data_IF_978715996376
#
_entry.id   IF_978715996376
#
_cell.length_a   1.000
_cell.length_b   1.000
_cell.length_c   1.000
_cell.angle_alpha   90.00
_cell.angle_beta   90.00
_cell.angle_gamma   90.00
#
_symmetry.space_group_name_H-M   'P 1'
#
loop_
_entity.id
_entity.type
_entity.pdbx_description
1 polymer ?
#
# COMPACT_ATOMS: atom_id res chain seq x y z
N UNK A 1 -17.11 17.43 -4.92
CA UNK A 1 -15.55 17.01 -5.28
C UNK A 1 -14.83 17.84 -3.92
N UNK A 2 -14.21 17.62 -2.66
CA UNK A 2 -13.32 18.32 -2.01
C UNK A 2 -11.83 18.11 -2.24
N UNK A 3 -11.65 19.44 -2.07
CA UNK A 3 -9.99 19.58 -2.27
C UNK A 3 -9.33 19.77 -0.49
N UNK A 4 -8.07 19.15 -0.57
CA UNK A 4 -7.42 19.11 0.49
C UNK A 4 -6.08 19.58 0.46
N UNK A 5 -5.33 20.17 1.19
CA UNK A 5 -3.78 20.15 1.01
C UNK A 5 -3.17 19.63 2.45
N UNK A 6 -2.57 18.65 2.54
CA UNK A 6 -2.06 17.29 3.23
C UNK A 6 -0.34 17.55 2.75
N UNK A 7 0.19 17.03 4.51
CA UNK A 7 1.46 16.49 3.97
C UNK A 7 1.74 15.10 3.09
N UNK A 8 2.74 14.81 2.79
CA UNK A 8 2.59 13.59 1.99
C UNK A 8 4.03 12.66 2.31
N UNK A 9 3.27 11.91 2.30
CA UNK A 9 3.81 10.50 2.82
C UNK A 9 4.07 9.38 1.72
N UNK A 10 5.54 9.68 0.94
CA UNK A 10 5.70 8.66 -0.33
C UNK A 10 6.03 7.00 0.67
N UNK A 11 5.46 5.92 0.22
CA UNK A 11 5.89 4.68 0.82
C UNK A 11 6.16 3.52 -0.44
N UNK A 12 7.08 2.09 -0.10
CA UNK A 12 7.57 1.10 -1.19
C UNK A 12 5.60 0.48 -1.03
N UNK A 13 4.46 0.84 -0.55
CA UNK A 13 3.10 -0.27 -0.41
C UNK A 13 2.36 0.98 -0.64
N UNK A 14 1.00 0.24 -1.16
CA UNK A 14 -0.53 0.79 -1.36
C UNK A 14 -1.21 0.99 0.50
N UNK A 15 -1.24 1.89 1.08
CA UNK A 15 -2.23 1.96 1.84
C UNK A 15 -4.21 1.68 1.78
N UNK A 16 -4.94 0.94 2.02
CA UNK A 16 -6.70 1.00 2.15
C UNK A 16 -6.94 1.39 3.02
N UNK A 17 -8.35 1.95 2.89
CA UNK A 17 -9.41 2.65 3.91
C UNK A 17 -9.47 1.34 4.51
N UNK A 18 -9.53 1.67 6.12
CA UNK A 18 -9.81 1.34 7.16
C UNK A 18 -8.47 0.44 7.55
N UNK A 19 -7.10 0.25 7.43
CA UNK A 19 -6.30 -0.24 7.39
C UNK A 19 -5.57 0.18 8.17
N UNK A 20 -5.16 -0.41 9.12
CA UNK A 20 -3.73 0.24 10.72
C UNK A 20 -2.34 0.04 10.00
N UNK A 21 -1.83 1.16 9.81
CA UNK A 21 -0.10 1.66 9.08
C UNK A 21 0.86 1.95 10.30
N UNK A 22 1.24 0.98 10.81
CA UNK A 22 2.29 1.24 12.51
C UNK A 22 3.15 1.81 10.92
N UNK A 23 4.33 3.07 11.60
CA UNK A 23 5.69 3.54 11.06
C UNK A 23 6.63 3.59 12.04
N UNK A 24 7.92 3.68 11.43
CA UNK A 24 8.84 3.77 12.13
C UNK A 24 9.87 5.01 11.98
N UNK A 25 9.59 6.06 12.07
CA UNK A 25 9.82 7.58 11.45
C UNK A 25 11.76 7.84 11.97
N UNK A 26 12.52 7.52 10.94
CA UNK A 26 14.11 7.91 11.25
C UNK A 26 14.38 9.24 10.50
N UNK A 27 14.06 9.43 9.07
CA UNK A 27 14.15 10.50 8.19
C UNK A 27 14.04 11.85 8.64
N UNK A 28 14.61 12.68 8.63
CA UNK A 28 14.50 13.97 8.96
C UNK A 28 13.01 14.70 8.27
N UNK A 29 12.93 14.88 6.85
CA UNK A 29 11.71 15.11 6.34
C UNK A 29 10.42 15.15 7.13
N UNK A 30 10.62 13.69 7.45
CA UNK A 30 9.35 12.78 8.29
C UNK A 30 9.30 13.24 9.08
N UNK A 31 10.40 13.36 10.25
CA UNK A 31 10.85 13.77 11.62
C UNK A 31 10.05 14.85 11.98
N UNK A 32 10.21 16.44 10.96
CA UNK A 32 9.67 17.81 10.63
C UNK A 32 8.12 17.37 9.94
N UNK A 33 7.51 16.53 9.77
CA UNK A 33 6.39 16.59 8.95
C UNK A 33 5.40 15.70 10.86
N UNK A 34 6.02 14.79 10.75
CA UNK A 34 5.58 14.83 12.63
C UNK A 34 5.28 15.61 13.60
N UNK A 35 6.42 16.24 13.50
CA UNK A 35 6.36 17.45 14.61
C UNK A 35 5.20 19.01 14.25
N UNK A 36 5.29 19.03 13.04
CA UNK A 36 4.33 20.01 12.21
C UNK A 36 2.36 18.98 12.66
N UNK A 37 2.19 17.76 12.81
CA UNK A 37 1.09 17.40 13.27
C UNK A 37 1.12 17.72 14.63
N UNK A 38 1.96 17.45 15.05
CA UNK A 38 1.95 17.28 16.62
C UNK A 38 1.56 18.75 17.00
N UNK A 39 1.41 20.00 15.87
CA UNK A 39 0.84 21.18 16.72
C UNK A 39 -0.19 21.14 16.66
N UNK A 40 -1.02 20.67 15.96
CA UNK A 40 -2.47 20.32 15.55
C UNK A 40 -2.74 19.94 17.40
N UNK A 41 -4.21 20.43 17.32
CA UNK A 41 -4.99 20.21 18.65
C UNK A 41 -5.37 18.59 18.84
N UNK A 42 -5.30 18.20 19.81
CA UNK A 42 -5.79 16.74 19.87
C UNK A 42 -6.85 16.44 19.67
N UNK A 43 -8.04 17.44 20.09
CA UNK A 43 -9.65 17.18 19.56
C UNK A 43 -9.44 17.13 17.73
N UNK A 44 -7.94 17.52 16.95
CA UNK A 44 -8.52 17.45 15.32
C UNK A 44 -7.53 16.56 15.05
N UNK A 45 -7.80 15.71 13.74
CA UNK A 45 -7.54 14.67 13.36
C UNK A 45 -6.09 15.31 12.73
N UNK A 46 -5.08 14.63 13.22
CA UNK A 46 -3.53 14.45 11.87
C UNK A 46 -3.62 13.99 10.93
N UNK A 47 -3.93 14.72 10.11
CA UNK A 47 -3.74 13.87 8.78
C UNK A 47 -2.62 14.08 7.92
N UNK A 48 -2.43 13.02 7.17
CA UNK A 48 -1.43 13.22 6.01
C UNK A 48 -1.68 12.04 4.82
N UNK A 49 -1.49 12.49 3.61
CA UNK A 49 -1.66 11.55 2.31
C UNK A 49 -0.47 10.38 2.33
N UNK A 50 -0.92 9.29 2.23
CA UNK A 50 -0.18 8.29 1.74
C UNK A 50 -0.02 7.89 0.18
N UNK A 51 1.35 7.92 -0.34
CA UNK A 51 1.48 7.38 -2.02
C UNK A 51 2.36 6.59 -1.95
N UNK A 52 1.79 5.44 -2.73
CA UNK A 52 2.96 4.28 -3.41
C UNK A 52 3.43 5.05 -4.53
N UNK A 53 5.08 4.59 -4.23
CA UNK A 53 6.35 5.41 -4.84
C UNK A 53 6.28 4.00 -6.15
N UNK A 54 6.37 4.31 -7.25
CA UNK A 54 6.22 4.19 -8.37
C UNK A 54 7.74 3.37 -8.77
N UNK A 55 7.79 1.68 -9.18
CA UNK A 55 8.97 1.40 -9.08
C UNK A 55 9.80 1.92 -10.30
N UNK A 56 11.38 1.74 -10.43
CA UNK A 56 12.02 2.08 -11.57
C UNK A 56 12.01 1.38 -13.20
N UNK A 57 10.93 0.10 -12.56
CA UNK A 57 10.47 -1.16 -13.90
C UNK A 57 9.25 0.03 -14.45
N UNK A 58 8.19 1.16 -13.86
CA UNK A 58 7.14 1.28 -14.18
C UNK A 58 7.28 2.69 -14.98
N UNK A 59 8.72 3.00 -14.60
CA UNK A 59 9.10 4.97 -15.35
C UNK A 59 10.10 4.98 -16.66
N UNK A 60 10.13 3.77 -17.35
CA UNK A 60 11.19 3.25 -17.96
C UNK A 60 12.53 2.94 -17.64
N UNK A 61 13.52 2.58 -18.80
CA UNK A 61 14.43 1.33 -18.32
C UNK A 61 15.65 2.40 -17.78
N UNK A 62 16.03 1.97 -16.97
CA UNK A 62 17.35 2.47 -15.97
C UNK A 62 18.10 1.16 -16.80
N UNK A 63 19.00 1.43 -17.76
CA UNK A 63 20.45 0.40 -18.02
C UNK A 63 21.29 -0.46 -17.55
N UNK A 64 21.23 -1.73 -17.45
CA UNK A 64 21.32 -2.50 -15.83
C UNK A 64 22.84 -2.02 -15.91
N UNK A 65 23.85 -2.02 -14.72
CA UNK A 65 24.82 -2.56 -14.94
C UNK A 65 26.13 -1.67 -14.12
N UNK A 66 25.61 0.21 -13.74
CA UNK A 66 26.76 0.76 -13.10
C UNK A 66 25.96 1.45 -12.22
N UNK A 67 27.32 1.07 -10.56
CA UNK A 67 26.56 2.17 -9.77
C UNK A 67 26.40 3.38 -10.11
N UNK A 68 25.50 4.11 -9.96
CA UNK A 68 25.36 5.73 -10.75
C UNK A 68 25.94 6.19 -9.36
N UNK A 69 27.60 6.82 -10.07
CA UNK A 69 28.52 7.48 -8.78
C UNK A 69 28.02 8.64 -9.20
N UNK A 70 27.25 9.17 -9.92
CA UNK A 70 26.51 10.43 -9.73
C UNK A 70 25.38 10.61 -9.13
N UNK A 71 25.14 9.63 -8.31
CA UNK A 71 24.04 10.01 -7.40
C UNK A 71 24.42 11.29 -5.83
N UNK A 72 24.62 12.20 -6.34
CA UNK A 72 24.56 13.29 -5.12
C UNK A 72 23.58 12.90 -4.58
N UNK A 73 24.24 12.77 -2.58
CA UNK A 73 23.40 12.52 -1.65
C UNK A 73 22.55 13.92 -2.30
N UNK A 74 21.11 13.99 -2.97
CA UNK A 74 20.00 14.79 -2.78
C UNK A 74 19.66 14.60 -1.42
N UNK A 75 19.77 16.20 -0.73
CA UNK A 75 19.41 16.39 0.40
C UNK A 75 17.81 17.44 0.32
N UNK A 76 16.76 17.23 1.10
CA UNK A 76 15.91 17.88 0.83
C UNK A 76 14.65 17.01 0.81
N UNK A 77 13.02 17.86 0.69
CA UNK A 77 11.80 17.01 0.42
C UNK A 77 11.92 15.57 -0.53
N UNK A 78 12.75 16.36 -1.75
CA UNK A 78 11.99 15.92 -3.21
C UNK A 78 13.73 14.74 -3.04
N UNK A 79 14.23 14.35 -2.05
CA UNK A 79 15.50 13.35 -2.24
C UNK A 79 15.02 11.95 -2.48
N UNK A 80 15.33 11.82 -3.71
CA UNK A 80 15.45 10.48 -4.03
C UNK A 80 14.40 10.19 -4.94
N UNK A 81 13.38 11.08 -5.24
CA UNK A 81 12.30 11.52 -6.65
C UNK A 81 12.44 12.13 -7.85
N UNK A 82 13.72 12.73 -7.64
CA UNK A 82 14.25 13.41 -9.00
C UNK A 82 13.50 14.79 -9.19
N UNK A 83 13.82 15.51 -9.96
CA UNK A 83 13.51 16.75 -10.39
C UNK A 83 11.79 17.01 -10.36
N UNK A 84 10.82 15.91 -10.59
CA UNK A 84 9.42 16.27 -10.88
C UNK A 84 9.06 15.44 -9.43
N UNK A 85 8.82 15.43 -8.53
CA UNK A 85 8.50 13.99 -7.67
C UNK A 85 7.33 13.75 -8.17
N UNK A 86 6.27 14.46 -8.20
CA UNK A 86 4.98 13.61 -8.57
C UNK A 86 5.06 12.54 -10.02
N UNK A 87 5.79 12.61 -10.89
CA UNK A 87 6.52 11.40 -11.47
C UNK A 87 6.71 9.90 -11.01
N UNK A 88 7.62 10.29 -9.59
CA UNK A 88 7.70 9.25 -9.17
C UNK A 88 6.71 8.45 -8.09
N UNK A 89 5.53 9.06 -8.00
CA UNK A 89 4.19 8.42 -7.21
C UNK A 89 3.40 8.22 -8.34
N UNK A 90 2.52 7.04 -7.72
CA UNK A 90 1.06 6.67 -8.17
C UNK A 90 0.18 7.91 -8.06
N UNK A 91 -0.72 7.99 -8.65
CA UNK A 91 -2.19 8.94 -8.71
C UNK A 91 -3.12 9.20 -7.81
N UNK A 92 -3.10 7.76 -7.51
CA UNK A 92 -4.25 7.45 -6.14
C UNK A 92 -3.45 7.34 -5.09
N UNK A 93 -4.13 8.10 -3.05
CA UNK A 93 -3.18 7.45 -2.74
C UNK A 93 -4.60 7.28 -1.58
N UNK A 94 -3.71 7.33 -0.61
CA UNK A 94 -4.99 7.07 1.12
C UNK A 94 -4.50 8.27 2.03
N UNK A 95 -5.48 8.98 2.40
CA UNK A 95 -5.39 10.02 3.35
C UNK A 95 -5.48 8.88 4.66
N UNK A 96 -4.43 9.26 5.41
CA UNK A 96 -3.70 8.59 7.06
C UNK A 96 -4.32 9.13 8.19
N UNK A 97 -5.39 9.24 9.07
CA UNK A 97 -5.66 9.77 10.84
C UNK A 97 -4.12 9.18 11.28
N UNK A 98 -3.30 9.57 12.14
CA UNK A 98 -2.34 9.41 12.74
C UNK A 98 -2.75 10.05 14.28
N UNK A 99 -3.77 8.19 14.50
CA UNK A 99 -4.47 8.01 16.19
C UNK A 99 -3.18 8.29 17.10
N UNK A 100 -1.95 7.93 16.46
CA UNK A 100 -0.93 8.30 17.63
C UNK A 100 0.61 8.85 17.11
N UNK A 101 1.01 9.85 17.38
CA UNK A 101 2.58 9.95 17.26
C UNK A 101 3.36 9.84 18.79
N UNK A 102 4.31 9.22 18.87
CA UNK A 102 5.43 9.02 20.00
C UNK A 102 6.64 9.46 19.14
N UNK A 103 7.15 10.88 20.33
CA UNK A 103 8.87 10.69 19.76
C UNK A 103 9.66 10.10 20.78
N UNK A 104 10.77 9.47 20.48
CA UNK A 104 11.44 8.51 21.05
C UNK A 104 12.68 9.50 21.88
N UNK A 105 13.23 8.41 22.97
CA UNK A 105 14.44 9.46 23.16
C UNK A 105 15.15 10.23 22.18
N UNK A 106 15.64 9.22 21.23
CA UNK A 106 16.83 9.25 19.92
C UNK A 106 15.62 10.63 18.88
N UNK A 107 14.67 10.77 19.41
CA UNK A 107 14.15 11.64 18.37
C UNK A 107 13.62 11.60 17.24
N UNK A 108 13.81 9.79 17.27
CA UNK A 108 12.82 9.22 16.12
C UNK A 108 11.16 9.34 16.52
N UNK A 109 10.39 8.88 15.27
CA UNK A 109 8.72 8.62 16.01
C UNK A 109 8.59 7.35 16.06
N UNK A 110 7.50 7.08 16.79
CA UNK A 110 6.36 6.26 16.64
C UNK A 110 5.43 6.58 16.23
N UNK A 111 4.36 5.76 14.98
CA UNK A 111 3.34 6.30 14.33
C UNK A 111 2.15 5.01 14.09
N UNK A 112 1.20 5.37 14.84
CA UNK A 112 0.06 4.55 14.05
C UNK A 112 -1.15 5.20 13.28
N UNK A 113 -0.81 5.13 12.53
CA UNK A 113 -2.15 5.68 11.19
C UNK A 113 -3.27 4.64 11.00
N UNK A 114 -4.29 5.30 10.63
CA UNK A 114 -5.03 4.64 9.97
C UNK A 114 -5.57 4.82 8.27
N UNK A 115 -5.69 4.45 7.37
CA UNK A 115 -6.15 4.81 6.20
C UNK A 115 -7.98 5.40 6.11
N UNK A 116 -8.17 5.97 5.88
CA UNK A 116 -9.47 7.11 5.76
C UNK A 116 -10.11 7.04 4.33
N UNK A 117 -9.36 7.76 3.85
CA UNK A 117 -10.17 8.26 2.28
C UNK A 117 -9.05 8.18 1.32
N UNK A 118 -9.98 7.60 0.02
CA UNK A 118 -9.40 7.72 -0.97
C UNK A 118 -8.40 9.18 -1.73
N UNK A 119 -7.92 9.52 -2.03
CA UNK A 119 -7.31 10.30 -3.05
C UNK A 119 -6.59 10.91 -4.16
N UNK A 120 -6.78 11.66 -5.27
CA UNK A 120 -5.85 11.68 -6.30
C UNK A 120 -5.14 12.61 -6.20
N UNK A 121 -3.84 12.66 -6.25
CA UNK A 121 -2.65 13.87 -6.27
C UNK A 121 -3.06 14.87 -7.82
N UNK A 122 -3.53 16.07 -7.75
CA UNK A 122 -3.31 16.98 -8.41
C UNK A 122 -1.90 18.02 -8.64
N UNK A 123 -1.01 18.28 -7.13
CA UNK A 123 0.10 18.83 -7.56
C UNK A 123 0.92 18.07 -6.45
N UNK A 124 2.09 18.22 -6.34
CA UNK A 124 3.18 17.95 -5.22
C UNK A 124 4.30 19.32 -4.72
N UNK A 125 3.97 20.01 -3.88
CA UNK A 125 5.04 20.99 -3.61
C UNK A 125 6.37 20.45 -3.03
N UNK A 126 7.21 20.69 -3.03
CA UNK A 126 8.82 20.28 -2.42
C UNK A 126 9.46 22.14 -2.19
N UNK A 127 9.12 22.80 -1.92
CA UNK A 127 9.35 23.76 -1.27
C UNK A 127 9.56 23.78 0.22
N UNK A 128 9.47 23.33 1.01
CA UNK A 128 9.12 22.93 2.51
C UNK A 128 10.24 21.86 3.22
N UNK A 129 9.93 21.78 4.02
CA UNK A 129 10.86 20.40 5.24
C UNK A 129 10.63 19.24 4.41
N UNK A 130 9.00 19.07 3.78
CA UNK A 130 8.42 17.86 3.27
C UNK A 130 7.64 18.22 2.21
N UNK A 131 7.50 16.97 1.75
CA UNK A 131 6.24 17.67 0.44
C UNK A 131 5.22 17.33 1.15
N UNK A 132 4.39 18.36 0.38
CA UNK A 132 3.04 18.97 0.25
C UNK A 132 2.05 18.50 -0.89
N UNK A 133 0.67 18.07 -0.83
CA UNK A 133 0.34 17.72 -2.15
C UNK A 133 -1.05 18.39 -1.58
N UNK A 134 -1.79 19.09 -2.69
CA UNK A 134 -2.77 18.97 -3.30
C UNK A 134 -3.74 18.00 -3.70
N UNK A 135 -4.50 17.77 -3.34
CA UNK A 135 -5.34 16.07 -3.02
C UNK A 135 -7.11 16.52 -3.28
N UNK A 136 -7.20 15.37 -4.61
CA UNK A 136 -8.97 15.50 -4.76
C UNK A 136 -9.43 14.22 -3.80
N UNK A 137 -10.82 14.19 -2.91
CA UNK A 137 -10.95 13.39 -2.70
C UNK A 137 -12.28 12.62 -3.22
N UNK A 138 -11.64 11.34 -3.90
CA UNK A 138 -12.98 10.28 -4.40
C UNK A 138 -13.78 9.64 -3.44
N UNK A 139 -15.10 9.72 -4.11
CA UNK A 139 -16.58 9.31 -3.33
C UNK A 139 -16.09 7.72 -3.51
N UNK A 140 -16.53 6.97 -2.86
CA UNK A 140 -16.78 4.86 -2.72
C UNK A 140 -17.91 4.80 -3.50
N UNK A 141 -18.54 4.75 -4.45
CA UNK A 141 -19.43 4.50 -4.94
C UNK A 141 -19.48 2.48 -4.91
N UNK A 142 -20.44 1.80 -4.62
CA UNK A 142 -20.79 0.81 -4.66
C UNK A 142 -20.77 0.26 -5.64
N UNK A 143 -21.26 0.33 -7.09
CA UNK A 143 -21.12 0.01 -8.14
C UNK A 143 -22.70 -1.02 -8.29
N UNK A 144 -22.95 -1.51 -9.70
CA UNK A 144 -23.90 -2.79 -9.90
C UNK A 144 -23.62 -4.15 -9.18
N UNK A 145 -24.12 -4.81 -8.74
CA UNK A 145 -23.70 -5.92 -8.13
C UNK A 145 -22.83 -6.10 -6.80
N UNK A 146 -22.57 -5.35 -6.55
CA UNK A 146 -21.50 -5.55 -5.45
C UNK A 146 -21.54 -6.28 -4.31
N UNK A 147 -22.56 -6.25 -3.76
CA UNK A 147 -23.06 -7.31 -2.59
C UNK A 147 -22.92 -8.87 -3.37
N UNK A 148 -23.33 -9.07 -4.45
CA UNK A 148 -23.29 -10.48 -4.93
C UNK A 148 -21.80 -10.79 -5.12
N UNK A 149 -20.95 -9.93 -5.46
CA UNK A 149 -19.41 -10.29 -5.95
C UNK A 149 -18.15 -10.18 -4.67
N UNK A 150 -18.71 -9.34 -3.86
CA UNK A 150 -18.49 -9.68 -2.24
C UNK A 150 -18.76 -10.87 -1.87
N UNK A 151 -19.54 -11.52 -1.40
CA UNK A 151 -19.68 -12.95 -1.09
C UNK A 151 -19.09 -13.62 -1.87
N UNK A 152 -18.77 -13.17 -3.38
CA UNK A 152 -18.21 -14.26 -4.58
C UNK A 152 -16.54 -14.05 -3.70
N UNK A 153 -16.14 -13.49 -3.82
CA UNK A 153 -14.87 -12.38 -3.18
C UNK A 153 -14.49 -13.49 -1.59
N UNK A 154 -15.48 -13.49 -1.15
CA UNK A 154 -15.14 -14.15 0.51
C UNK A 154 -14.60 -15.76 0.44
N UNK A 155 -15.79 -16.15 -0.62
CA UNK A 155 -15.52 -17.13 -0.73
C UNK A 155 -14.07 -17.57 -1.81
N UNK A 156 -13.40 -17.14 -2.47
CA UNK A 156 -12.41 -17.35 -3.43
C UNK A 156 -11.31 -17.23 -2.15
N UNK A 157 -11.35 -16.10 -1.25
CA UNK A 157 -10.40 -15.65 -0.41
C UNK A 157 -10.35 -16.58 0.34
N UNK A 158 -11.10 -17.42 0.93
CA UNK A 158 -11.34 -18.78 2.24
C UNK A 158 -10.12 -19.50 0.99
N UNK A 159 -10.60 -19.96 0.35
CA UNK A 159 -9.55 -20.96 -0.29
C UNK A 159 -8.72 -20.64 -0.99
N UNK A 160 -8.30 -19.53 -1.40
CA UNK A 160 -7.10 -19.03 -1.44
C UNK A 160 -6.00 -19.27 0.16
N UNK A 161 -6.93 -18.85 0.90
CA UNK A 161 -5.87 -18.69 2.05
C UNK A 161 -5.57 -19.99 2.93
N UNK A 162 -6.77 -21.08 2.28
CA UNK A 162 -6.64 -22.62 2.56
C UNK A 162 -5.44 -23.10 2.07
N UNK A 163 -4.84 -23.02 0.69
CA UNK A 163 -3.86 -23.11 0.01
C UNK A 163 -2.89 -22.61 0.53
N UNK A 164 -2.60 -21.42 0.86
CA UNK A 164 -1.59 -20.63 1.18
C UNK A 164 -0.99 -21.18 2.58
N UNK A 165 -2.14 -21.50 3.51
CA UNK A 165 -1.65 -22.58 4.85
C UNK A 165 -0.87 -23.58 4.73
N UNK A 166 -1.38 -24.60 4.11
CA UNK A 166 -0.84 -26.04 3.78
C UNK A 166 -1.04 -26.31 5.35
N UNK A 167 -0.41 -27.65 5.35
CA UNK A 167 -0.87 -28.50 6.71
C UNK A 167 -0.70 -28.07 8.09
N UNK A 168 -0.03 -26.89 8.40
CA UNK A 168 0.42 -26.38 9.19
C UNK A 168 -0.63 -25.13 10.17
N UNK A 169 -1.49 -26.08 10.68
CA UNK A 169 -2.89 -24.48 11.28
C UNK A 169 -1.33 -23.76 12.08
N UNK A 170 -1.33 -22.43 11.70
CA UNK A 170 -1.34 -21.39 12.15
C UNK A 170 -2.30 -20.42 10.57
N UNK A 171 -3.55 -20.30 11.24
CA UNK A 171 -4.98 -19.66 10.83
C UNK A 171 -4.10 -18.49 10.99
N UNK A 172 -4.02 -18.26 9.45
CA UNK A 172 -3.68 -16.11 9.25
C UNK A 172 -5.31 -16.01 10.13
N UNK A 173 -5.13 -15.13 11.05
CA UNK A 173 -6.33 -14.25 11.62
C UNK A 173 -7.46 -14.43 10.83
N UNK A 174 -8.66 -16.12 10.83
CA UNK A 174 -9.71 -15.74 10.07
C UNK A 174 -10.53 -16.48 11.37
N UNK A 175 -11.01 -15.89 12.47
CA UNK A 175 -11.55 -16.02 13.58
C UNK A 175 -12.31 -14.89 14.02
N UNK A 176 -12.46 -13.48 13.22
CA UNK A 176 -13.01 -12.60 12.91
C UNK A 176 -14.38 -12.85 11.79
N UNK A 177 -15.71 -12.54 12.52
CA UNK A 177 -16.58 -12.40 11.54
C UNK A 177 -16.10 -11.34 10.49
N UNK A 178 -15.86 -11.63 8.96
CA UNK A 178 -15.23 -10.83 7.99
C UNK A 178 -16.23 -9.98 7.77
N UNK A 179 -16.43 -9.01 7.58
CA UNK A 179 -17.47 -7.24 7.36
C UNK A 179 -18.38 -8.36 5.93
N UNK A 180 -19.44 -7.84 6.30
CA UNK A 180 -20.84 -8.10 5.05
C UNK A 180 -20.65 -6.34 4.14
N UNK A 181 -20.19 -5.45 4.64
CA UNK A 181 -20.39 -4.58 3.82
C UNK A 181 -19.26 -4.25 2.61
N UNK A 182 -19.59 -4.34 1.27
CA UNK A 182 -18.71 -5.04 -0.13
C UNK A 182 -17.43 -3.92 -0.12
N UNK A 183 -17.83 -2.51 0.38
CA UNK A 183 -16.82 -1.83 0.33
C UNK A 183 -15.28 -2.02 1.10
N UNK A 184 -15.83 -2.69 2.99
CA UNK A 184 -14.62 -2.74 3.66
C UNK A 184 -14.19 -4.36 3.31
N UNK A 185 -15.42 -5.33 2.61
CA UNK A 185 -14.71 -6.44 2.28
C UNK A 185 -13.23 -6.21 1.10
N UNK A 186 -13.58 -5.68 0.29
CA UNK A 186 -12.59 -5.24 -0.85
C UNK A 186 -11.32 -4.74 -0.36
N UNK A 187 -11.38 -3.70 0.44
CA UNK A 187 -10.25 -3.11 1.56
C UNK A 187 -9.54 -3.91 2.09
N UNK A 188 -9.87 -5.32 2.79
CA UNK A 188 -9.64 -5.94 3.49
C UNK A 188 -8.77 -6.80 2.90
N UNK A 189 -9.33 -7.80 1.65
CA UNK A 189 -9.15 -8.65 0.64
C UNK A 189 -7.93 -8.12 -0.03
N UNK A 190 -7.77 -6.92 -0.69
CA UNK A 190 -6.88 -6.20 -1.22
C UNK A 190 -5.32 -6.34 -0.45
N UNK A 191 -5.81 -6.12 0.80
CA UNK A 191 -4.00 -6.12 1.71
C UNK A 191 -3.62 -7.11 2.01
N UNK A 192 -4.41 -8.40 2.44
CA UNK A 192 -4.40 -9.43 2.88
C UNK A 192 -3.75 -10.62 1.88
N UNK A 193 -4.12 -10.12 0.29
CA UNK A 193 -3.67 -10.63 -0.57
C UNK A 193 -2.32 -10.48 -1.08
N UNK A 194 -1.29 -11.28 -1.10
CA UNK A 194 -0.02 -11.46 -1.76
C UNK A 194 -0.04 -10.84 -3.09
N UNK A 195 -0.01 -9.62 -3.00
CA UNK A 195 0.42 -9.04 -4.71
C UNK A 195 1.25 -8.04 -4.40
N UNK A 196 1.60 -7.52 -6.06
CA UNK A 196 2.48 -6.54 -6.04
C UNK A 196 2.06 -5.28 -6.04
N UNK A 197 2.85 -4.54 -6.02
CA UNK A 197 2.60 -3.03 -5.80
C UNK A 197 1.52 -2.89 -7.08
N UNK A 198 2.20 -2.73 -8.22
CA UNK A 198 1.13 -2.45 -9.24
C UNK A 198 -0.17 -3.03 -9.14
N UNK A 199 -0.68 -4.43 -8.52
CA UNK A 199 -1.87 -4.92 -8.59
C UNK A 199 -2.75 -3.81 -7.69
N UNK A 200 -1.77 -4.24 -6.62
CA UNK A 200 -2.40 -3.15 -5.01
C UNK A 200 -3.00 -1.97 -5.80
N UNK A 201 -1.98 -1.24 -6.55
CA UNK A 201 -2.97 -0.19 -7.19
C UNK A 201 -3.63 0.03 -7.55
N UNK A 202 -3.37 -1.12 -8.82
CA UNK A 202 -4.94 -1.14 -10.08
C UNK A 202 -6.08 -1.31 -8.47
N UNK A 203 -6.58 -2.16 -7.58
CA UNK A 203 -7.47 -1.87 -6.80
C UNK A 203 -7.52 -0.91 -5.78
N UNK A 204 -6.71 -0.28 -5.80
CA UNK A 204 -6.92 1.27 -4.62
C UNK A 204 -7.53 1.94 -5.77
N UNK A 205 -7.10 2.03 -7.20
CA UNK A 205 -7.93 2.89 -8.25
C UNK A 205 -8.94 2.60 -9.06
N UNK A 206 -9.24 1.16 -8.42
CA UNK A 206 -10.76 0.74 -9.11
C UNK A 206 -12.02 2.35 -9.11
N UNK A 207 -12.43 2.40 -9.95
CA UNK A 207 -13.54 3.51 -10.26
C UNK A 207 -14.65 3.02 -8.77
N UNK A 208 -15.45 2.29 -8.68
CA UNK A 208 -16.16 1.63 -7.94
C UNK A 208 -16.11 0.17 -7.18
N UNK A 209 -16.48 0.03 -6.03
CA UNK A 209 -16.34 -1.07 -5.01
C UNK A 209 -16.73 -2.24 -6.07
N UNK A 210 -17.34 -2.40 -6.76
CA UNK A 210 -17.61 -3.40 -8.08
C UNK A 210 -17.05 -3.84 -8.39
N UNK A 211 -15.81 -3.17 -9.58
CA UNK A 211 -14.90 -3.20 -10.08
C UNK A 211 -14.06 -3.49 -9.48
N UNK A 212 -13.43 -3.11 -8.19
CA UNK A 212 -12.37 -3.45 -7.22
C UNK A 212 -12.36 -5.29 -6.82
N UNK A 213 -13.90 -5.87 -6.76
CA UNK A 213 -14.36 -6.76 -6.28
C UNK A 213 -14.18 -8.04 -7.84
N UNK A 214 -14.83 -7.42 -8.67
CA UNK A 214 -14.28 -8.33 -10.32
C UNK A 214 -13.06 -8.29 -10.51
N UNK A 215 -12.06 -7.56 -10.32
CA UNK A 215 -10.77 -7.57 -10.30
C UNK A 215 -9.80 -8.60 -9.22
N UNK A 216 -10.50 -8.17 -8.13
CA UNK A 216 -9.72 -9.26 -7.06
C UNK A 216 -10.56 -10.83 -7.43
N UNK A 217 -11.31 -11.17 -7.83
CA UNK A 217 -12.13 -12.74 -8.10
C UNK A 217 -10.89 -12.97 -9.28
N UNK A 218 -10.22 -12.18 -10.17
CA UNK A 218 -9.44 -12.45 -11.00
C UNK A 218 -8.21 -12.68 -10.58
N UNK A 219 -7.22 -12.03 -9.94
CA UNK A 219 -6.46 -12.12 -9.48
C UNK A 219 -6.27 -13.40 -8.18
N UNK A 220 -7.25 -13.21 -7.67
CA UNK A 220 -7.35 -14.27 -6.92
C UNK A 220 -7.50 -15.67 -6.68
N UNK A 221 -8.33 -16.22 -8.28
CA UNK A 221 -8.46 -16.69 -8.89
C UNK A 221 -7.22 -17.17 -9.92
N UNK A 222 -6.60 -16.34 -10.39
CA UNK A 222 -4.96 -16.59 -11.07
C UNK A 222 -3.92 -16.67 -10.05
N UNK A 223 -3.72 -16.30 -8.80
CA UNK A 223 -3.33 -16.67 -7.67
C UNK A 223 -3.43 -18.23 -7.36
N UNK A 224 -4.42 -18.58 -6.95
CA UNK A 224 -4.92 -19.82 -6.36
C UNK A 224 -4.57 -20.66 -7.39
N UNK A 225 -4.15 -20.69 -9.09
CA UNK A 225 -4.06 -21.87 -9.47
C UNK A 225 -2.27 -21.89 -9.87
N UNK A 226 -1.66 -20.47 -9.32
CA UNK A 226 -0.33 -20.85 -9.94
C UNK A 226 0.03 -21.07 -8.51
N UNK A 227 -0.03 -21.43 -6.89
CA UNK A 227 0.01 -22.31 -6.32
C UNK A 227 -0.28 -23.23 -6.30
N UNK A 228 -1.18 -24.00 -7.19
CA UNK A 228 -1.75 -25.39 -7.29
C UNK A 228 -0.30 -26.05 -8.12
N UNK A 229 0.36 -25.18 -8.78
CA UNK A 229 1.22 -25.86 -9.72
C UNK A 229 2.46 -25.53 -9.56
N UNK A 230 2.64 -24.72 -8.24
CA UNK A 230 4.17 -24.71 -7.64
C UNK A 230 4.31 -25.88 -6.76
N UNK A 231 4.97 -27.04 -7.08
CA UNK A 231 5.16 -28.22 -5.77
C UNK A 231 6.07 -27.39 -4.57
N UNK A 232 5.60 -27.40 -4.00
CA UNK A 232 6.68 -27.28 -3.08
C UNK A 232 7.54 -28.41 -2.76
N UNK A 233 9.11 -28.02 -3.01
CA UNK A 233 9.81 -29.06 -2.71
C UNK A 233 10.79 -28.49 -1.15
N UNK A 234 10.61 -29.34 -0.78
CA UNK A 234 10.86 -28.80 0.87
C UNK A 234 12.61 -28.63 0.31
N UNK A 235 13.30 -27.37 1.11
CA UNK A 235 14.49 -27.02 0.63
C UNK A 235 15.83 -27.91 1.06
N UNK A 236 15.20 -29.28 1.90
CA UNK A 236 16.41 -30.06 2.36
C UNK A 236 16.55 -31.09 0.72
N UNK A 237 15.64 -31.12 -0.07
CA UNK A 237 15.61 -32.09 -1.64
C UNK A 237 16.28 -31.04 -2.43
N UNK A 238 16.86 -29.60 -2.34
CA UNK A 238 17.22 -28.86 -3.09
C UNK A 238 19.12 -29.71 -2.90
N UNK A 239 19.36 -30.07 -1.82
CA UNK A 239 20.62 -30.30 -1.80
C UNK A 239 21.04 -32.01 -2.00
N UNK A 240 19.99 -32.97 -2.30
CA UNK A 240 20.20 -33.64 -2.09
C UNK A 240 20.22 -34.63 -4.19
N UNK A 241 20.06 -33.83 -5.17
CA UNK A 241 19.54 -33.98 -6.32
C UNK A 241 21.11 -33.50 -7.07
N UNK A 242 22.23 -34.30 -7.67
CA UNK A 242 23.31 -34.05 -8.89
C UNK A 242 22.56 -33.10 -9.53
N UNK A 243 22.60 -31.82 -9.31
CA UNK A 243 22.62 -31.08 -11.08
C UNK A 243 23.31 -31.83 -12.18
N UNK A 244 22.52 -32.69 -12.69
CA UNK A 244 22.84 -33.10 -14.05
C UNK A 244 22.77 -32.52 -15.16
N UNK A 245 24.05 -31.80 -15.57
CA UNK A 245 24.50 -30.55 -17.15
C UNK A 245 24.29 -31.97 -18.38
N UNK A 246 23.19 -32.13 -18.51
CA UNK A 246 23.13 -32.75 -20.41
C UNK A 246 21.96 -32.55 -20.61
#
# INVERSE_FOLDING_TARGET
>A
MTTVSLPLFPLNSVLFPGLVLPLNIFEERYRAMMRELLKTDEEEPRRFAVVAIRDGHEVAPTAPGMPDQTNRLERGPSAGFGTDPVKAFHEVGCIADAATIREREDGSFEVLATGTTRVKILSVDASGPFLTAELEELEEDSGDGAGALAAGVLRAFRNYQKRLAGARERSLATGADLPDEPSVVSYLVAAAVVLDVPAKQRLLQAPDTAARLREELKLLRAETAVIRHLPSLPATELTRHPTNPN
#
